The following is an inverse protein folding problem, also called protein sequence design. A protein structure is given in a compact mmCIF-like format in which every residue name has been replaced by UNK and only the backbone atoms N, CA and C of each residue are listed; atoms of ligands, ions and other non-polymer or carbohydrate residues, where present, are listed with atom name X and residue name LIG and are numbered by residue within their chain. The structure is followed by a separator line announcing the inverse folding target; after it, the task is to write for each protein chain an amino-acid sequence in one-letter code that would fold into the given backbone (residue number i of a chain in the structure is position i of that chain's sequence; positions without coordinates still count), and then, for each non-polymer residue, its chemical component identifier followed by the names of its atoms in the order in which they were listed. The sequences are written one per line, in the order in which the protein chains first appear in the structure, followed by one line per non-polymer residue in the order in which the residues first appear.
data_IF_038063760482
#
_entry.id   IF_038063760482
#
_cell.length_a   1.000
_cell.length_b   1.000
_cell.length_c   1.000
_cell.angle_alpha   90.00
_cell.angle_beta   90.00
_cell.angle_gamma   90.00
#
_symmetry.space_group_name_H-M   'P 1'
#
loop_
_entity.id
_entity.type
_entity.pdbx_description
1 polymer ?
#
# COMPACT_ATOMS: atom_id res chain seq x y z
N UNK A 1 15.20 -0.88 4.42
CA UNK A 1 14.43 0.48 3.75
C UNK A 1 13.17 0.67 3.18
N UNK A 2 12.72 0.33 2.58
CA UNK A 2 10.78 -0.11 2.16
C UNK A 2 10.48 0.39 3.14
N UNK A 3 10.73 -0.84 3.79
CA UNK A 3 9.57 -0.89 5.26
C UNK A 3 9.37 0.38 5.86
N UNK A 4 10.43 1.01 6.40
CA UNK A 4 10.79 1.93 7.05
C UNK A 4 10.18 3.18 6.20
N UNK A 5 10.55 3.23 4.35
CA UNK A 5 9.97 4.45 4.18
C UNK A 5 8.16 4.20 4.32
N UNK A 6 7.48 3.11 3.73
CA UNK A 6 6.44 2.94 4.33
C UNK A 6 5.27 3.42 5.80
N UNK A 7 6.72 2.82 6.48
CA UNK A 7 6.28 3.24 7.97
C UNK A 7 4.74 2.22 8.25
N UNK A 8 4.70 1.06 7.31
CA UNK A 8 4.27 0.05 8.38
C UNK A 8 4.77 -0.74 9.53
N UNK A 9 4.04 -1.29 10.31
CA UNK A 9 4.30 -2.08 11.32
C UNK A 9 4.40 -3.45 10.76
N UNK A 10 5.05 -4.79 11.38
CA UNK A 10 5.66 -5.92 11.17
C UNK A 10 4.05 -6.87 10.39
N UNK A 11 2.71 -6.66 11.49
CA UNK A 11 2.08 -7.10 10.94
C UNK A 11 1.06 -6.59 9.83
N UNK A 12 1.55 -5.23 10.14
CA UNK A 12 0.65 -4.76 8.16
C UNK A 12 1.62 -5.27 7.40
N UNK A 13 2.98 -5.18 7.37
CA UNK A 13 3.37 -5.60 6.56
C UNK A 13 3.23 -7.36 5.90
N UNK A 14 3.73 -8.20 6.70
CA UNK A 14 2.80 -9.56 6.47
C UNK A 14 1.62 -9.49 5.66
N UNK A 15 0.22 -9.24 6.12
CA UNK A 15 -1.09 -8.97 5.05
C UNK A 15 -0.95 -7.95 4.41
N UNK A 16 0.05 -6.97 3.99
CA UNK A 16 -0.35 -6.23 2.99
C UNK A 16 0.94 -6.10 1.57
N UNK A 17 2.14 -7.14 2.10
CA UNK A 17 3.32 -7.46 1.16
C UNK A 17 2.76 -7.78 -0.33
N UNK A 18 1.55 -7.80 -0.41
CA UNK A 18 0.57 -8.92 -1.97
C UNK A 18 0.18 -7.62 -2.47
N UNK A 19 0.08 -6.24 -2.21
CA UNK A 19 0.08 -5.02 -2.69
C UNK A 19 1.21 -4.28 -3.30
N UNK A 20 2.46 -5.42 -2.98
CA UNK A 20 3.70 -4.52 -3.47
C UNK A 20 4.30 -5.68 -4.54
N UNK A 21 4.50 -4.84 -5.85
CA UNK A 21 5.15 -5.56 -7.25
C UNK A 21 6.23 -5.55 -7.06
N UNK A 22 7.73 -6.63 -7.26
CA UNK A 22 8.86 -6.59 -7.45
C UNK A 22 9.18 -6.43 -9.20
N UNK A 23 9.65 -5.39 -9.34
CA UNK A 23 10.06 -5.66 -10.98
C UNK A 23 11.38 -6.28 -11.22
N UNK A 24 11.48 -7.92 -10.51
CA UNK A 24 13.43 -8.04 -10.95
C UNK A 24 14.06 -7.80 -12.28
N UNK A 25 13.04 -8.06 -13.24
CA UNK A 25 13.99 -8.05 -14.94
C UNK A 25 13.46 -7.34 -15.99
N UNK A 26 13.61 -6.33 -16.23
CA UNK A 26 13.41 -5.00 -17.19
C UNK A 26 14.28 -4.87 -18.46
N UNK A 27 14.38 -5.52 -19.76
CA UNK A 27 15.26 -5.66 -20.59
C UNK A 27 14.93 -5.03 -21.86
N UNK A 28 15.70 -4.17 -22.38
CA UNK A 28 15.07 -3.40 -23.96
C UNK A 28 16.46 -4.30 -24.83
N UNK A 29 16.18 -5.15 -25.59
CA UNK A 29 16.89 -5.58 -26.54
C UNK A 29 17.68 -4.47 -27.70
N UNK A 30 19.00 -4.92 -27.82
CA UNK A 30 19.83 -3.36 -27.98
C UNK A 30 19.58 -3.47 -29.37
N UNK A 31 18.79 -4.39 -30.56
CA UNK A 31 18.31 -3.85 -31.85
C UNK A 31 17.21 -2.86 -31.78
N UNK A 32 16.40 -3.02 -30.74
CA UNK A 32 15.32 -2.40 -30.34
C UNK A 32 15.56 -0.67 -29.60
N UNK A 33 16.67 -0.46 -29.64
CA UNK A 33 17.00 0.32 -28.31
C UNK A 33 16.68 1.95 -29.56
N UNK A 34 15.45 2.60 -28.52
CA UNK A 34 15.89 4.16 -28.79
C UNK A 34 15.42 5.12 -28.08
N UNK A 35 15.51 6.32 -28.13
CA UNK A 35 15.66 7.04 -27.02
C UNK A 35 14.25 7.29 -26.19
N UNK A 36 14.51 7.21 -25.01
CA UNK A 36 13.28 7.40 -23.81
C UNK A 36 12.61 5.93 -23.96
N UNK A 37 12.36 5.08 -24.84
CA UNK A 37 12.10 3.59 -25.10
C UNK A 37 11.55 3.33 -23.44
N UNK A 38 12.75 2.76 -22.73
CA UNK A 38 12.55 2.11 -21.56
C UNK A 38 11.99 2.46 -20.51
N UNK A 39 11.53 3.96 -20.54
CA UNK A 39 11.22 4.68 -19.74
C UNK A 39 9.55 4.79 -20.16
N UNK A 40 9.37 4.93 -21.16
CA UNK A 40 8.04 5.02 -22.03
C UNK A 40 7.24 3.64 -21.82
N UNK A 41 8.10 2.59 -21.89
CA UNK A 41 6.91 1.68 -21.62
C UNK A 41 7.55 1.08 -20.35
N UNK A 42 7.69 1.47 -19.52
CA UNK A 42 7.63 1.42 -17.79
C UNK A 42 6.76 2.30 -17.74
N UNK A 43 6.32 3.33 -17.86
CA UNK A 43 5.24 4.19 -17.25
C UNK A 43 4.30 3.77 -18.06
N UNK A 44 3.89 3.21 -19.14
CA UNK A 44 3.05 2.51 -20.03
C UNK A 44 2.20 1.15 -19.24
N UNK A 45 3.51 0.31 -18.69
CA UNK A 45 2.76 -1.11 -17.74
C UNK A 45 2.49 -0.48 -16.63
N UNK A 46 3.26 0.85 -15.99
CA UNK A 46 2.63 0.99 -14.50
C UNK A 46 1.16 1.52 -14.70
N UNK A 47 0.81 2.19 -15.58
CA UNK A 47 -0.35 2.66 -15.53
C UNK A 47 -1.45 1.30 -15.97
N UNK A 48 -1.21 0.36 -16.40
CA UNK A 48 -2.23 -0.30 -16.37
C UNK A 48 -2.04 -1.64 -15.32
N UNK A 49 -0.59 -1.50 -14.67
CA UNK A 49 -0.04 -2.58 -13.36
C UNK A 49 -0.96 -2.87 -12.54
N UNK A 50 -1.96 -1.54 -11.64
CA UNK A 50 -3.04 -2.06 -11.02
C UNK A 50 -4.26 -2.85 -11.14
N UNK A 51 -5.47 -2.39 -12.39
CA UNK A 51 -5.99 -3.25 -13.22
C UNK A 51 -5.81 -4.53 -13.81
N UNK A 52 -4.92 -4.35 -14.11
CA UNK A 52 -4.40 -6.02 -14.72
C UNK A 52 -3.54 -7.15 -13.90
N UNK A 53 -3.42 -6.60 -12.16
CA UNK A 53 -3.17 -7.60 -11.05
C UNK A 53 -4.67 -7.43 -10.33
N UNK A 54 -5.56 -6.45 -10.68
CA UNK A 54 -6.51 -6.75 -9.86
C UNK A 54 -7.60 -8.25 -10.55
N UNK A 55 -7.77 -7.70 -11.94
CA UNK A 55 -8.55 -8.77 -12.80
C UNK A 55 -7.45 -10.26 -12.30
N UNK A 56 -7.17 -10.66 -12.22
CA UNK A 56 -6.10 -11.79 -11.93
C UNK A 56 -5.78 -12.34 -10.51
N UNK A 57 -5.92 -11.35 -9.74
CA UNK A 57 -5.84 -11.67 -8.33
C UNK A 57 -6.48 -11.40 -7.53
N UNK A 58 -7.52 -10.54 -7.88
CA UNK A 58 -8.68 -9.68 -7.08
C UNK A 58 -8.51 -8.59 -6.14
N UNK A 59 -7.33 -8.14 -6.26
CA UNK A 59 -6.92 -6.96 -5.69
C UNK A 59 -5.69 -6.17 -6.27
N UNK A 60 -5.83 -4.83 -6.27
CA UNK A 60 -4.35 -3.98 -7.22
C UNK A 60 -3.18 -4.34 -6.73
N UNK A 61 -2.17 -3.61 -7.04
CA UNK A 61 -1.06 -3.45 -7.04
C UNK A 61 -1.13 -1.94 -6.74
N UNK A 62 -0.50 -1.29 -5.22
CA UNK A 62 -0.19 -0.15 -5.43
C UNK A 62 0.93 0.51 -5.01
N UNK A 63 2.03 0.01 -4.76
CA UNK A 63 3.60 0.15 -4.85
C UNK A 63 4.22 -0.92 -5.99
N UNK A 64 5.17 -0.55 -6.73
CA UNK A 64 5.94 -1.24 -7.65
C UNK A 64 7.52 -0.84 -6.95
N UNK A 65 7.96 -1.90 -6.76
CA UNK A 65 10.08 -1.63 -6.56
C UNK A 65 10.58 -2.34 -7.28
N UNK A 66 12.28 -1.68 -7.36
CA UNK A 66 13.04 -2.57 -8.07
C UNK A 66 14.15 -2.51 -7.49
N UNK A 67 15.42 -3.47 -7.84
CA UNK A 67 16.52 -3.43 -6.95
C UNK A 67 17.66 -3.32 -8.36
N UNK A 68 18.20 -2.46 -8.96
CA UNK A 68 19.46 -1.96 -9.54
C UNK A 68 20.99 -1.95 -9.47
N UNK A 69 21.38 -2.83 -9.91
CA UNK A 69 22.59 -3.12 -9.69
C UNK A 69 23.69 -1.70 -9.83
N UNK A 70 24.62 -1.66 -9.34
CA UNK A 70 25.43 -0.68 -9.32
C UNK A 70 25.86 -0.28 -10.98
N UNK A 71 26.10 -1.82 -11.17
CA UNK A 71 26.97 -1.54 -13.13
C UNK A 71 25.59 -0.93 -13.40
N UNK A 72 24.24 -0.70 -13.75
CA UNK A 72 23.42 0.59 -14.11
C UNK A 72 22.71 1.47 -13.68
N UNK A 73 22.80 2.85 -14.58
CA UNK A 73 22.79 3.94 -13.55
C UNK A 73 20.81 3.99 -13.43
N UNK A 74 20.16 3.25 -13.76
CA UNK A 74 18.78 2.73 -13.56
C UNK A 74 17.69 4.80 -14.24
N UNK A 75 18.57 4.93 -15.04
CA UNK A 75 18.01 6.26 -15.75
C UNK A 75 16.42 6.03 -15.96
N UNK A 76 15.98 4.85 -16.71
CA UNK A 76 14.70 4.60 -17.17
C UNK A 76 13.91 4.44 -16.30
N UNK A 77 14.11 4.03 -14.88
CA UNK A 77 12.96 4.15 -13.77
C UNK A 77 13.36 5.57 -12.82
N UNK A 78 14.33 6.51 -12.60
CA UNK A 78 14.76 7.55 -13.12
C UNK A 78 13.69 8.90 -13.65
N UNK A 79 13.91 8.57 -15.08
CA UNK A 79 13.39 8.85 -15.86
C UNK A 79 11.72 8.74 -16.13
N UNK A 80 11.21 8.05 -15.45
CA UNK A 80 9.59 7.01 -15.13
C UNK A 80 8.90 8.10 -14.07
N UNK A 81 10.21 8.66 -12.94
CA UNK A 81 9.47 9.20 -11.65
C UNK A 81 9.52 8.69 -10.82
N UNK A 82 10.14 7.02 -10.62
CA UNK A 82 10.49 6.43 -9.28
C UNK A 82 11.65 6.99 -8.54
N UNK A 83 11.20 6.67 -7.16
CA UNK A 83 11.94 7.43 -5.83
C UNK A 83 13.13 6.48 -5.65
N UNK A 84 14.35 7.02 -6.01
CA UNK A 84 15.23 6.16 -4.92
C UNK A 84 15.61 6.40 -3.24
N UNK A 85 15.17 5.34 -2.73
CA UNK A 85 15.37 5.22 -1.08
C UNK A 85 17.00 4.82 -0.46
N UNK A 86 18.05 3.64 -1.52
CA UNK A 86 18.91 3.59 -1.03
C UNK A 86 19.52 2.50 -1.44
N UNK A 87 20.51 2.15 -0.62
CA UNK A 87 21.31 0.51 -1.16
C UNK A 87 20.88 -0.42 -0.20
N UNK A 88 21.15 -2.07 -1.09
CA UNK A 88 20.71 -3.05 -0.24
C UNK A 88 22.25 -3.59 0.55
N UNK A 89 22.08 -4.38 1.80
CA UNK A 89 23.54 -4.51 2.20
C UNK A 89 24.55 -5.63 1.33
N UNK A 90 24.36 -5.61 -0.40
CA UNK A 90 25.43 -6.69 -0.82
C UNK A 90 25.06 -8.13 -0.71
N UNK A 91 23.97 -8.52 -0.44
CA UNK A 91 23.20 -9.74 -0.05
C UNK A 91 22.69 -10.24 -1.25
N UNK A 92 22.98 -11.63 -1.55
CA UNK A 92 22.59 -12.46 -2.39
C UNK A 92 21.78 -13.68 -2.09
N UNK A 93 20.91 -14.36 -2.53
CA UNK A 93 19.74 -15.61 -2.10
C UNK A 93 20.33 -16.92 -2.69
N UNK A 94 20.41 -18.09 -2.91
CA UNK A 94 20.66 -19.14 -3.26
C UNK A 94 20.52 -20.56 -2.23
N UNK A 95 19.69 -21.01 -3.11
CA UNK A 95 19.16 -22.20 -2.27
C UNK A 95 18.47 -21.89 -1.22
N UNK A 96 17.97 -20.70 -0.58
CA UNK A 96 16.99 -20.62 0.16
C UNK A 96 17.79 -20.31 1.47
N UNK A 97 19.32 -19.90 1.59
CA UNK A 97 20.05 -19.16 2.19
C UNK A 97 20.57 -17.76 1.52
N UNK A 98 20.56 -17.00 2.74
CA UNK A 98 21.65 -15.87 2.31
C UNK A 98 23.05 -15.82 2.36
N UNK A 99 23.56 -15.18 1.42
CA UNK A 99 25.07 -15.16 1.69
C UNK A 99 25.61 -13.98 1.17
N UNK A 100 26.50 -13.03 1.25
CA UNK A 100 27.37 -11.69 1.20
C UNK A 100 28.24 -12.09 0.05
N UNK A 101 28.20 -10.76 -1.05
CA UNK A 101 28.61 -11.02 -2.01
C UNK A 101 29.13 -9.38 -2.38
N UNK A 102 28.55 -8.59 -1.72
CA UNK A 102 29.35 -7.13 -1.71
C UNK A 102 28.91 -6.12 -2.59
N UNK A 103 27.73 -6.87 -3.30
CA UNK A 103 27.76 -5.51 -4.63
C UNK A 103 26.23 -5.07 -3.86
N UNK A 104 26.31 -4.40 -3.40
CA UNK A 104 24.92 -3.45 -3.13
C UNK A 104 23.94 -3.28 -4.56
N UNK A 105 22.55 -3.15 -4.48
CA UNK A 105 21.84 -2.69 -5.20
C UNK A 105 21.12 -1.22 -4.86
N UNK A 106 21.02 -0.54 -5.52
CA UNK A 106 19.79 0.63 -5.81
C UNK A 106 18.21 -0.01 -5.56
N UNK A 107 17.82 0.74 -4.00
CA UNK A 107 16.26 0.33 -4.29
C UNK A 107 15.76 1.70 -4.51
N UNK A 108 14.87 1.25 -5.92
CA UNK A 108 13.69 2.50 -6.39
C UNK A 108 12.56 1.96 -6.19
N UNK A 109 11.54 2.93 -6.00
CA UNK A 109 10.19 2.66 -5.64
C UNK A 109 9.13 3.51 -6.31
N UNK A 110 8.00 2.88 -6.82
CA UNK A 110 7.14 3.66 -7.29
C UNK A 110 5.93 3.58 -6.55
N UNK A 111 4.84 4.57 -6.50
CA UNK A 111 3.42 4.44 -6.26
C UNK A 111 2.52 3.90 -7.53
N UNK A 112 2.16 3.11 -7.59
CA UNK A 112 1.37 2.83 -8.92
C UNK A 112 0.15 3.51 -8.70
N UNK A 113 -0.82 3.42 -7.41
CA UNK A 113 -2.09 4.36 -7.05
C UNK A 113 -1.56 6.01 -6.64
N UNK A 114 -1.96 6.41 -6.60
CA UNK A 114 -2.16 7.99 -5.97
C UNK A 114 -2.28 7.37 -4.67
N UNK A 115 -1.28 7.84 -3.56
CA UNK A 115 -1.34 7.83 -2.04
C UNK A 115 -0.72 6.33 -1.81
N UNK A 116 -0.69 5.07 -2.72
CA UNK A 116 -0.32 3.77 -2.20
C UNK A 116 0.51 3.46 -0.89
N UNK A 117 1.75 4.26 -0.58
CA UNK A 117 2.24 4.57 0.55
C UNK A 117 1.81 4.74 1.33
N UNK A 118 0.53 5.88 1.64
CA UNK A 118 -0.39 6.48 2.75
C UNK A 118 -1.18 4.89 2.85
N UNK A 119 -1.68 4.40 2.42
CA UNK A 119 -2.66 3.33 2.35
C UNK A 119 -1.90 1.79 3.10
N UNK A 120 -0.89 2.05 2.38
CA UNK A 120 -0.08 0.83 3.28
C UNK A 120 0.51 0.81 4.16
N UNK A 121 0.30 1.66 4.99
CA UNK A 121 0.57 2.04 6.23
C UNK A 121 -0.30 2.64 7.31
N UNK A 122 -1.77 2.75 6.74
CA UNK A 122 -3.09 3.02 6.92
C UNK A 122 -3.25 2.03 8.50
N UNK A 123 -3.92 2.31 9.03
CA UNK A 123 -4.09 1.75 10.45
C UNK A 123 -5.40 0.73 10.08
N UNK A 124 -6.37 0.65 9.19
CA UNK A 124 -7.10 0.01 8.86
C UNK A 124 -6.64 0.21 7.28
N UNK A 125 -7.79 -1.36 6.66
CA UNK A 125 -7.27 -1.36 5.38
C UNK A 125 -8.14 -0.55 4.58
N UNK A 126 -7.91 0.08 3.60
CA UNK A 126 -8.49 1.04 2.63
C UNK A 126 -9.57 0.50 1.40
N UNK A 127 -10.75 1.00 1.19
CA UNK A 127 -11.45 0.05 -0.03
C UNK A 127 -10.74 -0.17 -1.21
N UNK A 128 -10.08 0.88 -1.54
CA UNK A 128 -9.09 0.78 -2.81
C UNK A 128 -8.17 -0.28 -2.68
N UNK A 129 -7.65 -1.07 -1.75
CA UNK A 129 -7.24 -2.07 -1.40
C UNK A 129 -7.97 -3.62 -1.51
N UNK A 130 -8.91 -3.40 -1.29
CA UNK A 130 -10.01 -4.07 -1.13
C UNK A 130 -11.67 -4.31 -2.15
N UNK A 131 -11.00 -4.38 -3.46
CA UNK A 131 -12.30 -3.81 -4.34
C UNK A 131 -13.05 -5.16 -3.84
N UNK A 132 -14.19 -4.93 -3.95
CA UNK A 132 -15.04 -5.96 -3.67
C UNK A 132 -15.54 -6.75 -2.35
N UNK A 133 -14.95 -5.72 -1.34
CA UNK A 133 -15.82 -6.03 0.31
C UNK A 133 -16.67 -5.50 0.37
N UNK A 134 -17.52 -6.52 0.99
CA UNK A 134 -18.73 -6.27 1.47
C UNK A 134 -18.59 -4.97 2.72
N UNK A 135 -19.11 -3.69 2.64
CA UNK A 135 -20.00 -3.02 3.05
C UNK A 135 -19.89 -3.33 4.58
N UNK A 136 -19.53 -3.11 5.70
CA UNK A 136 -19.55 -3.80 7.02
C UNK A 136 -20.79 -3.51 7.29
N UNK A 137 -21.82 -3.91 7.45
CA UNK A 137 -23.31 -3.05 8.09
C UNK A 137 -22.76 -3.52 9.79
N UNK A 138 -22.64 -2.43 10.16
CA UNK A 138 -22.58 -2.40 11.58
C UNK A 138 -24.00 -2.77 12.14
N UNK A 139 -24.74 -2.32 11.51
CA UNK A 139 -26.12 -3.01 12.53
C UNK A 139 -26.45 -4.52 12.67
N UNK A 140 -25.49 -5.04 11.89
CA UNK A 140 -25.88 -6.68 11.60
C UNK A 140 -24.70 -7.28 12.60
N UNK A 141 -23.29 -6.23 12.86
CA UNK A 141 -22.46 -6.88 13.83
C UNK A 141 -23.17 -6.24 15.59
N UNK A 142 -24.41 -5.83 15.58
CA UNK A 142 -25.01 -5.70 16.96
C UNK A 142 -25.75 -6.16 17.39
N UNK A 143 -26.45 -7.04 16.05
CA UNK A 143 -27.52 -8.13 15.72
C UNK A 143 -28.43 -8.32 17.71
N UNK A 144 -27.13 -8.82 18.29
CA UNK A 144 -27.73 -8.93 19.67
C UNK A 144 -27.83 -8.00 20.59
N UNK A 145 -27.83 -6.55 20.06
CA UNK A 145 -28.31 -5.56 21.06
C UNK A 145 -29.54 -4.92 20.87
N UNK A 146 -29.45 -4.83 18.95
CA UNK A 146 -30.29 -3.46 18.51
C UNK A 146 -29.11 -3.24 16.91
N UNK A 147 -29.80 -2.19 16.78
CA UNK A 147 -28.62 -1.44 16.10
C UNK A 147 -27.44 -0.89 16.44
N UNK A 148 -26.35 0.17 15.88
CA UNK A 148 -25.67 0.52 16.85
C UNK A 148 -26.15 1.96 17.69
N UNK A 149 -27.00 2.61 17.10
CA UNK A 149 -27.85 3.78 18.31
C UNK A 149 -28.07 3.50 19.17
N UNK A 150 -28.98 2.29 18.96
CA UNK A 150 -29.72 1.83 20.34
C UNK A 150 -28.88 1.08 21.13
N UNK A 151 -27.69 0.39 21.10
CA UNK A 151 -26.70 0.62 21.89
C UNK A 151 -26.22 1.79 22.03
N UNK A 152 -26.02 2.87 21.50
CA UNK A 152 -25.34 4.10 22.26
C UNK A 152 -26.57 5.08 23.25
N UNK A 153 -27.78 4.85 22.77
CA UNK A 153 -28.32 5.08 22.92
C UNK A 153 -29.02 4.76 24.94
N UNK A 154 -28.44 3.67 25.23
CA UNK A 154 -28.40 2.91 26.63
C UNK A 154 -27.72 3.51 27.14
N UNK A 155 -26.33 4.11 26.69
CA UNK A 155 -25.28 4.71 27.74
C UNK A 155 -25.89 5.79 27.91
N UNK A 156 -26.00 6.33 29.40
CA UNK A 156 -25.94 7.13 30.14
C UNK A 156 -25.36 8.87 29.79
N UNK A 157 -26.06 10.28 29.88
CA UNK A 157 -25.30 10.49 29.25
C UNK A 157 -24.20 11.69 30.50
N UNK A 158 -23.28 11.73 31.00
CA UNK A 158 -22.37 12.20 32.20
C UNK A 158 -22.97 14.15 31.86
N UNK A 159 -23.03 14.64 30.65
CA UNK A 159 -22.67 15.79 30.89
C UNK A 159 -23.95 16.60 31.35
N UNK A 160 -23.51 17.60 32.15
CA UNK A 160 -24.46 18.26 32.54
C UNK A 160 -25.21 19.24 31.50
N UNK A 161 -26.21 19.46 32.02
CA UNK A 161 -27.70 20.02 31.36
C UNK A 161 -26.97 21.23 30.37
N UNK A 162 -26.57 21.98 31.12
CA UNK A 162 -26.09 23.84 30.35
C UNK A 162 -24.52 23.41 29.68
N UNK A 163 -24.30 22.20 29.01
CA UNK A 163 -22.99 21.65 27.97
C UNK A 163 -23.69 21.08 27.21
N UNK A 164 -24.99 20.80 27.23
CA UNK A 164 -25.72 19.86 26.06
C UNK A 164 -26.06 20.48 24.57
N UNK A 165 -24.79 20.85 23.74
CA UNK A 165 -25.23 21.09 22.14
C UNK A 165 -25.61 20.12 21.23
N UNK A 166 -25.33 18.74 21.26
CA UNK A 166 -25.48 17.30 20.42
C UNK A 166 -26.09 16.71 21.16
N UNK A 167 -27.18 15.61 20.51
CA UNK A 167 -27.61 14.15 21.30
C UNK A 167 -25.87 13.75 21.81
N UNK A 168 -26.05 12.73 22.52
CA UNK A 168 -24.92 12.29 22.97
C UNK A 168 -24.78 10.59 21.68
N UNK A 169 -25.86 10.14 21.64
CA UNK A 169 -25.82 9.22 20.25
C UNK A 169 -24.82 9.61 19.32
N UNK A 170 -24.88 10.47 18.55
CA UNK A 170 -24.25 11.18 17.33
C UNK A 170 -22.74 11.60 17.48
N UNK A 171 -22.53 11.89 19.07
CA UNK A 171 -21.47 12.11 19.34
C UNK A 171 -20.54 10.39 19.52
N UNK A 172 -21.45 10.00 20.28
CA UNK A 172 -20.38 8.68 20.12
C UNK A 172 -20.37 7.76 19.15
N UNK A 173 -21.54 8.20 17.96
CA UNK A 173 -21.70 7.18 16.91
C UNK A 173 -20.49 7.95 15.94
N UNK A 174 -20.09 9.22 16.04
CA UNK A 174 -19.07 9.94 15.02
C UNK A 174 -17.71 9.19 15.68
N UNK A 175 -17.67 9.21 17.48
CA UNK A 175 -16.51 8.67 17.98
C UNK A 175 -15.91 7.23 17.65
N UNK A 176 -17.45 6.43 17.73
CA UNK A 176 -17.33 5.22 17.01
C UNK A 176 -16.57 4.49 15.94
N UNK A 177 -17.47 5.23 14.79
CA UNK A 177 -17.32 4.91 13.03
C UNK A 177 -16.02 5.71 12.53
N UNK A 178 -15.22 6.83 13.64
CA UNK A 178 -14.41 7.58 13.16
C UNK A 178 -12.90 7.21 13.54
N UNK A 179 -12.62 6.15 14.10
CA UNK A 179 -11.89 5.02 14.86
C UNK A 179 -11.03 4.17 13.71
#
# INVERSE_FOLDING_TARGET
MRDRWIGWSRSQQWRRLRYVANNSRFLVLPQTRRKNLASQLLAANLRRLAGDWEERHGHPVVLAETFVDQRFRGSCYLGAGWLQLGQTLGYGRNGGKYYHHGQPKTLLVKEVLSRGREWLAAPFDVPAMQPGGVPLDLNCAFAGAGSLLDALERIPDPRHRRGIRHRQDSMLALAVCGV
#
